data_IF_977321850772
#
_entry.id   IF_977321850772
#
_cell.length_a   1.000
_cell.length_b   1.000
_cell.length_c   1.000
_cell.angle_alpha   90.00
_cell.angle_beta   90.00
_cell.angle_gamma   90.00
#
_symmetry.space_group_name_H-M   'P 1'
#
loop_
_entity.id
_entity.type
_entity.pdbx_description
1 polymer ?
#
# COMPACT_ATOMS: atom_id res chain seq x y z
N UNK A 1 60.63 19.10 28.32
CA UNK A 1 60.60 19.00 26.46
C UNK A 1 59.98 17.20 26.32
N UNK A 2 58.88 17.54 25.53
CA UNK A 2 57.83 17.06 25.06
C UNK A 2 58.77 16.16 23.69
N UNK A 3 58.91 14.84 23.94
CA UNK A 3 59.60 14.41 22.21
C UNK A 3 58.58 14.15 21.37
N UNK A 4 58.83 14.70 20.52
CA UNK A 4 57.92 14.94 19.22
C UNK A 4 57.19 13.27 18.63
N UNK A 5 56.14 13.20 17.89
CA UNK A 5 55.64 12.41 17.49
C UNK A 5 56.71 11.53 16.31
N UNK A 6 56.34 10.50 16.50
CA UNK A 6 56.50 9.14 15.84
C UNK A 6 55.78 9.34 14.64
N UNK A 7 56.84 9.70 13.37
CA UNK A 7 56.03 9.67 11.95
C UNK A 7 56.31 8.34 11.04
N UNK A 8 55.12 7.95 11.00
CA UNK A 8 54.91 6.37 9.99
C UNK A 8 55.88 6.79 9.23
N UNK A 9 56.83 5.57 8.90
CA UNK A 9 57.69 5.85 7.33
C UNK A 9 56.78 5.67 6.18
N UNK A 10 57.44 6.15 5.53
CA UNK A 10 56.91 6.05 3.82
C UNK A 10 56.50 4.83 3.50
N UNK A 11 57.19 3.30 4.09
CA UNK A 11 56.46 2.19 4.10
C UNK A 11 55.20 1.71 4.67
N UNK A 12 55.41 2.56 6.09
CA UNK A 12 53.85 2.21 6.93
C UNK A 12 52.95 2.64 6.59
N UNK A 13 52.96 3.87 5.69
CA UNK A 13 51.69 4.84 5.07
C UNK A 13 51.42 3.88 3.40
N UNK A 14 52.62 3.69 2.61
CA UNK A 14 52.34 2.60 1.83
C UNK A 14 51.00 1.41 1.70
N UNK A 15 51.86 0.78 2.79
CA UNK A 15 50.98 -0.34 3.60
C UNK A 15 49.14 0.29 3.92
N UNK A 16 49.55 1.06 4.39
CA UNK A 16 47.96 1.65 4.89
C UNK A 16 47.40 2.20 3.99
N UNK A 17 47.88 2.90 3.02
CA UNK A 17 47.18 3.44 1.67
C UNK A 17 46.50 1.91 1.17
N UNK A 18 47.09 1.02 0.87
CA UNK A 18 47.08 -0.45 0.26
C UNK A 18 45.89 -1.03 1.11
N UNK A 19 45.78 -1.17 1.88
CA UNK A 19 45.03 -1.84 3.01
C UNK A 19 43.80 -0.92 2.73
N UNK A 20 43.42 0.56 3.30
CA UNK A 20 42.46 1.06 2.53
C UNK A 20 41.84 1.08 1.58
N UNK A 21 42.42 0.75 0.57
CA UNK A 21 41.93 0.81 -0.97
C UNK A 21 41.46 -1.11 -0.98
N UNK A 22 42.20 -1.69 -0.34
CA UNK A 22 41.42 -2.95 -0.47
C UNK A 22 40.16 -3.31 0.72
N UNK A 23 40.38 -2.61 1.61
CA UNK A 23 39.03 -2.62 2.28
C UNK A 23 37.78 -1.66 1.58
N UNK A 24 38.27 -0.85 0.83
CA UNK A 24 37.66 0.00 -0.31
C UNK A 24 36.97 -0.66 -1.44
N UNK A 25 37.87 -1.12 -1.26
CA UNK A 25 37.75 -2.36 -2.86
C UNK A 25 36.78 -3.16 -1.67
N UNK A 26 36.63 -3.84 -1.18
CA UNK A 26 35.95 -5.00 -0.51
C UNK A 26 34.67 -4.57 -0.11
N UNK A 27 34.28 -3.15 0.97
CA UNK A 27 33.33 -2.93 0.64
C UNK A 27 32.34 -2.55 -0.55
N UNK A 28 33.16 -2.14 -2.06
CA UNK A 28 32.34 -1.96 -2.87
C UNK A 28 32.06 -3.25 -3.65
N UNK A 29 32.69 -4.30 -3.36
CA UNK A 29 31.93 -5.61 -3.46
C UNK A 29 31.25 -6.34 -2.44
N UNK A 30 31.10 -5.94 -1.34
CA UNK A 30 29.81 -6.26 -0.29
C UNK A 30 28.52 -5.12 -0.50
N UNK A 31 28.75 -3.90 -1.26
CA UNK A 31 27.73 -3.03 -1.35
C UNK A 31 27.09 -3.44 -3.05
N UNK A 32 27.67 -4.23 -3.98
CA UNK A 32 27.80 -4.71 -5.36
C UNK A 32 26.84 -6.17 -5.19
N UNK A 33 27.06 -6.86 -4.10
CA UNK A 33 26.00 -8.33 -3.70
C UNK A 33 24.76 -7.79 -2.90
N UNK A 34 23.93 -6.44 -3.78
CA UNK A 34 22.55 -7.20 -3.84
C UNK A 34 22.12 -7.89 -5.05
N UNK A 35 21.21 -9.03 -4.57
CA UNK A 35 21.56 -9.91 -5.60
C UNK A 35 20.53 -9.33 -6.75
N UNK A 36 21.67 -9.42 -8.09
CA UNK A 36 20.64 -8.88 -8.87
C UNK A 36 19.25 -8.89 -9.06
N UNK A 37 18.44 -9.69 -8.66
CA UNK A 37 16.99 -10.28 -8.11
C UNK A 37 16.11 -8.78 -7.25
N UNK A 38 16.86 -8.67 -6.52
CA UNK A 38 16.79 -7.55 -5.51
C UNK A 38 16.62 -6.59 -6.21
N UNK A 39 17.90 -5.77 -6.90
CA UNK A 39 17.96 -4.50 -7.46
C UNK A 39 16.85 -4.60 -8.39
N UNK A 40 16.56 -5.88 -9.53
CA UNK A 40 15.53 -5.36 -10.39
C UNK A 40 14.34 -5.21 -9.51
N UNK A 41 13.65 -5.68 -8.61
CA UNK A 41 12.20 -5.81 -7.52
C UNK A 41 12.56 -4.35 -7.10
N UNK A 42 13.28 -3.65 -6.22
CA UNK A 42 13.86 -2.16 -5.53
C UNK A 42 13.57 -1.48 -6.78
N UNK A 43 14.00 -1.17 -8.23
CA UNK A 43 13.79 -0.60 -9.48
C UNK A 43 12.35 -0.71 -9.94
N UNK A 44 11.87 -2.02 -9.72
CA UNK A 44 10.77 -2.26 -9.93
C UNK A 44 9.23 -1.43 -9.22
N UNK A 45 9.64 -1.23 -7.79
CA UNK A 45 8.76 -0.86 -7.05
C UNK A 45 8.71 0.71 -7.20
N UNK A 46 7.14 1.12 -6.63
CA UNK A 46 6.03 -0.10 -6.50
C UNK A 46 5.85 -0.76 -7.81
N UNK A 47 5.51 -2.05 -8.05
CA UNK A 47 5.08 -2.94 -8.87
C UNK A 47 3.76 -2.73 -9.56
N UNK A 48 3.81 -2.62 -10.58
CA UNK A 48 2.79 -2.76 -11.61
C UNK A 48 0.82 -2.98 -10.51
N UNK A 49 1.24 -3.91 -10.61
CA UNK A 49 0.00 -4.49 -9.49
C UNK A 49 -0.98 -3.42 -8.18
N UNK A 50 0.86 -2.90 -7.67
CA UNK A 50 0.31 -1.72 -6.59
C UNK A 50 -0.16 -0.63 -7.14
N UNK A 51 0.27 -0.19 -8.39
CA UNK A 51 -0.30 1.05 -8.89
C UNK A 51 -1.86 0.61 -9.22
N UNK A 52 -2.34 -0.51 -9.80
CA UNK A 52 -3.18 -0.83 -10.78
C UNK A 52 -4.10 -0.53 -9.27
N UNK A 53 -3.63 -1.39 -8.26
CA UNK A 53 -4.69 -1.31 -6.89
C UNK A 53 -5.17 -0.11 -6.31
N UNK A 54 -3.87 1.15 -6.12
CA UNK A 54 -3.86 2.18 -5.26
C UNK A 54 -4.39 3.39 -6.48
N UNK A 55 -4.15 3.39 -7.72
CA UNK A 55 -4.69 4.40 -8.69
C UNK A 55 -5.95 4.47 -9.24
N UNK A 56 -6.36 3.09 -9.63
CA UNK A 56 -7.76 2.58 -10.21
C UNK A 56 -8.74 2.00 -9.01
N UNK A 57 -10.42 2.42 -9.13
CA UNK A 57 -10.99 2.24 -8.66
C UNK A 57 -11.62 0.92 -9.12
N UNK A 58 -10.82 -0.37 -8.62
CA UNK A 58 -10.88 -1.79 -9.88
C UNK A 58 -11.25 -2.60 -8.01
N UNK A 59 -12.41 -3.11 -8.22
CA UNK A 59 -13.07 -4.06 -6.75
C UNK A 59 -11.88 -5.39 -7.11
N UNK A 60 -11.77 -5.78 -5.63
CA UNK A 60 -10.90 -6.74 -5.84
C UNK A 60 -11.12 -8.87 -6.89
N UNK A 61 -11.85 -8.58 -7.25
CA UNK A 61 -12.46 -9.97 -8.05
C UNK A 61 -12.53 -9.36 -9.86
N UNK A 62 -12.01 -8.46 -10.02
CA UNK A 62 -11.84 -7.68 -12.06
C UNK A 62 -11.19 -8.10 -12.73
N UNK A 63 -10.86 -9.84 -12.66
CA UNK A 63 -9.40 -10.07 -13.33
C UNK A 63 -9.60 -9.42 -14.91
N UNK A 64 -10.39 -9.45 -15.59
CA UNK A 64 -10.08 -8.85 -16.99
C UNK A 64 -9.95 -7.44 -16.78
N UNK A 65 -10.56 -6.35 -15.65
CA UNK A 65 -9.91 -5.18 -15.48
C UNK A 65 -8.88 -4.99 -15.22
N UNK A 66 -8.37 -5.42 -14.42
CA UNK A 66 -7.08 -5.78 -13.98
C UNK A 66 -6.16 -5.74 -15.57
N UNK A 67 -6.05 -6.63 -15.59
CA UNK A 67 -5.36 -7.08 -16.92
C UNK A 67 -5.41 -5.75 -17.81
N UNK A 68 -6.29 -5.31 -18.20
CA UNK A 68 -6.38 -3.59 -19.02
C UNK A 68 -5.80 -3.06 -18.55
N UNK A 69 -5.79 -2.72 -17.17
CA UNK A 69 -4.96 -1.50 -16.82
C UNK A 69 -3.41 -2.00 -16.41
N UNK A 70 -2.86 -2.81 -16.31
CA UNK A 70 -1.53 -3.57 -16.17
C UNK A 70 -1.05 -2.94 -17.55
N UNK A 71 -2.30 -3.09 -18.90
CA UNK A 71 -1.98 -3.00 -20.02
C UNK A 71 -1.42 -1.42 -20.51
N UNK A 72 -2.45 -0.77 -19.67
CA UNK A 72 -2.51 0.72 -19.82
C UNK A 72 -1.06 1.74 -19.11
N UNK A 73 -0.91 0.81 -17.54
CA UNK A 73 0.40 1.39 -16.99
C UNK A 73 1.55 1.31 -18.02
N UNK A 74 1.47 -0.14 -18.62
CA UNK A 74 2.47 -0.77 -19.64
C UNK A 74 2.95 0.31 -20.45
N UNK A 75 2.09 0.86 -21.30
CA UNK A 75 1.95 1.89 -22.13
C UNK A 75 2.55 3.40 -21.43
N UNK A 76 2.17 3.36 -20.46
CA UNK A 76 2.74 4.79 -19.98
C UNK A 76 3.79 4.84 -19.67
N UNK A 77 4.55 3.35 -19.00
CA UNK A 77 5.72 3.23 -19.19
C UNK A 77 6.44 3.12 -19.94
N UNK A 78 6.59 2.96 -20.98
CA UNK A 78 7.17 2.84 -22.45
C UNK A 78 7.49 4.22 -22.60
N UNK A 79 6.54 4.96 -23.14
CA UNK A 79 6.20 6.41 -23.22
C UNK A 79 7.07 7.25 -21.94
N UNK A 80 7.01 6.90 -20.52
CA UNK A 80 8.12 7.60 -19.73
C UNK A 80 9.57 7.27 -20.11
N UNK A 81 9.56 5.86 -19.83
CA UNK A 81 11.31 5.85 -20.95
C UNK A 81 11.89 6.20 -22.08
N UNK A 82 11.03 6.17 -22.89
CA UNK A 82 11.28 7.17 -23.98
C UNK A 82 11.51 8.73 -23.82
N UNK A 83 10.50 9.65 -23.24
CA UNK A 83 10.72 10.04 -22.57
C UNK A 83 11.70 11.17 -22.25
N UNK A 84 12.55 10.14 -20.88
CA UNK A 84 13.49 10.65 -19.73
C UNK A 84 14.49 9.86 -20.31
N UNK A 85 14.59 8.90 -21.70
CA UNK A 85 15.77 9.01 -22.30
C UNK A 85 16.55 9.58 -23.15
N UNK A 86 15.24 10.69 -23.84
CA UNK A 86 15.89 11.99 -24.94
C UNK A 86 16.16 12.71 -23.72
N UNK A 87 15.56 13.14 -22.68
CA UNK A 87 16.03 14.52 -21.78
C UNK A 87 17.55 13.93 -21.07
N UNK A 88 17.98 12.45 -20.68
CA UNK A 88 19.08 12.29 -20.23
C UNK A 88 20.03 12.22 -21.24
N UNK A 89 19.70 11.71 -22.30
CA UNK A 89 20.85 11.69 -23.62
C UNK A 89 21.92 13.12 -24.04
N UNK A 90 20.40 13.78 -23.41
CA UNK A 90 21.08 15.76 -23.83
C UNK A 90 21.92 15.97 -22.56
N UNK A 91 21.59 15.46 -21.09
CA UNK A 91 22.51 16.27 -20.10
C UNK A 91 23.99 15.19 -19.83
N UNK A 92 24.07 14.22 -20.63
CA UNK A 92 24.93 13.04 -20.45
C UNK A 92 24.52 12.29 -19.31
N UNK A 93 23.63 11.94 -18.74
CA UNK A 93 23.34 10.90 -17.77
C UNK A 93 23.45 11.55 -16.59
N UNK A 94 24.25 12.44 -16.23
CA UNK A 94 24.47 13.25 -15.04
C UNK A 94 23.83 13.98 -14.30
N UNK A 95 23.98 13.63 -13.22
CA UNK A 95 23.06 14.47 -12.18
C UNK A 95 24.27 15.27 -11.36
N UNK A 96 23.70 16.44 -11.12
CA UNK A 96 24.98 17.31 -9.88
C UNK A 96 23.89 17.83 -9.06
N UNK A 97 24.43 16.75 -7.85
CA UNK A 97 23.37 16.86 -6.35
C UNK A 97 23.74 17.87 -5.49
N UNK A 98 25.23 18.86 -6.02
CA UNK A 98 25.87 20.01 -5.49
C UNK A 98 25.07 21.81 -6.20
N UNK A 99 24.43 21.18 -6.76
CA UNK A 99 23.52 22.55 -7.27
C UNK A 99 22.08 22.68 -7.23
N UNK A 100 21.62 21.54 -6.51
CA UNK A 100 20.35 21.43 -6.29
C UNK A 100 19.51 21.23 -7.60
N UNK A 101 20.17 20.60 -8.82
CA UNK A 101 19.59 20.90 -9.51
C UNK A 101 18.21 19.27 -9.61
N UNK A 102 17.57 19.78 -9.40
CA UNK A 102 16.16 18.77 -8.86
C UNK A 102 16.46 17.44 -10.12
N UNK A 103 16.52 16.64 -9.67
CA UNK A 103 16.16 15.34 -10.71
C UNK A 103 14.66 16.27 -11.61
N UNK A 104 14.71 16.95 -12.41
CA UNK A 104 13.88 17.63 -13.68
C UNK A 104 13.33 16.70 -14.05
N UNK A 105 11.78 16.37 -13.81
CA UNK A 105 10.68 15.07 -13.84
C UNK A 105 9.58 16.44 -14.30
N UNK A 106 9.98 15.81 -15.91
CA UNK A 106 9.16 17.00 -16.74
C UNK A 106 7.66 16.41 -16.92
N UNK A 107 6.51 17.06 -16.51
CA UNK A 107 5.61 16.52 -16.24
C UNK A 107 4.47 15.70 -17.17
N UNK A 108 5.55 14.12 -16.95
CA UNK A 108 4.99 13.05 -17.56
C UNK A 108 3.49 13.12 -17.92
N UNK A 109 2.40 13.56 -16.94
CA UNK A 109 0.68 13.45 -16.91
C UNK A 109 0.39 14.46 -18.14
N UNK A 110 1.23 15.57 -18.31
CA UNK A 110 0.66 16.92 -19.08
C UNK A 110 1.15 16.69 -20.66
N UNK A 111 2.34 15.83 -20.59
CA UNK A 111 3.32 15.06 -21.70
C UNK A 111 2.02 14.27 -22.25
N UNK A 112 1.74 13.29 -21.61
CA UNK A 112 0.60 12.31 -22.07
C UNK A 112 -0.82 13.18 -22.48
N UNK A 113 -1.45 14.04 -21.68
CA UNK A 113 -2.76 14.98 -21.95
C UNK A 113 -2.60 15.29 -23.33
N UNK A 114 -1.16 15.85 -23.75
CA UNK A 114 -1.13 16.91 -24.80
C UNK A 114 -0.82 15.85 -26.03
N UNK A 115 -0.11 15.09 -26.28
CA UNK A 115 0.70 14.21 -27.25
C UNK A 115 0.33 12.92 -27.03
N UNK A 116 -0.52 12.39 -26.44
CA UNK A 116 -0.82 10.88 -26.00
C UNK A 116 -2.48 10.84 -25.77
N UNK A 117 -3.37 11.98 -26.03
CA UNK A 117 -5.00 11.94 -25.43
C UNK A 117 -5.68 11.17 -25.07
N UNK A 118 -5.58 9.95 -25.73
CA UNK A 118 -6.11 8.26 -26.11
C UNK A 118 -5.90 7.97 -25.43
N UNK A 119 -4.45 7.65 -24.68
CA UNK A 119 -3.80 7.04 -23.03
C UNK A 119 -4.75 7.59 -21.89
N UNK A 120 -4.63 9.19 -21.61
CA UNK A 120 -5.44 9.69 -20.91
C UNK A 120 -6.54 9.60 -21.23
N UNK A 121 -7.70 9.24 -21.63
CA UNK A 121 -8.73 9.14 -22.30
C UNK A 121 -9.74 7.48 -21.32
N UNK A 122 -8.51 6.63 -21.90
CA UNK A 122 -8.69 5.30 -21.26
C UNK A 122 -8.46 5.27 -19.91
N UNK A 123 -7.19 5.89 -19.62
CA UNK A 123 -7.40 6.01 -18.08
C UNK A 123 -8.40 6.45 -17.40
N UNK A 124 -9.19 7.37 -17.58
CA UNK A 124 -10.77 8.20 -17.00
C UNK A 124 -11.53 6.82 -17.45
N UNK A 125 -11.86 6.13 -18.52
CA UNK A 125 -12.77 5.36 -18.85
C UNK A 125 -12.60 4.06 -17.47
N UNK A 126 -10.91 3.38 -17.19
CA UNK A 126 -10.78 3.01 -16.47
C UNK A 126 -10.93 2.88 -14.74
N UNK A 127 -11.32 4.46 -14.78
CA UNK A 127 -11.47 4.89 -13.60
C UNK A 127 -10.17 5.00 -12.87
N UNK A 128 -9.24 5.91 -13.00
CA UNK A 128 -8.30 6.00 -12.95
C UNK A 128 -8.55 7.57 -11.99
N UNK A 129 -7.97 7.13 -10.71
CA UNK A 129 -8.51 8.45 -9.12
C UNK A 129 -7.10 9.14 -8.97
N UNK A 130 -6.26 9.16 -9.42
CA UNK A 130 -5.08 10.27 -9.35
C UNK A 130 -4.18 10.06 -10.67
N UNK A 131 -4.23 10.57 -11.77
CA UNK A 131 -3.54 10.38 -12.80
C UNK A 131 -2.05 10.76 -12.67
N UNK A 132 -2.19 12.03 -12.50
CA UNK A 132 -1.01 13.08 -12.12
C UNK A 132 0.34 12.18 -11.65
N UNK A 133 -0.36 11.94 -9.98
CA UNK A 133 0.53 10.86 -9.32
C UNK A 133 0.92 9.77 -9.83
N UNK A 134 0.26 9.20 -10.82
CA UNK A 134 0.36 7.71 -11.44
C UNK A 134 1.30 7.84 -12.56
N UNK A 135 1.68 9.16 -13.21
CA UNK A 135 2.17 9.41 -13.71
C UNK A 135 4.16 9.67 -13.58
N UNK A 136 3.33 10.27 -12.37
CA UNK A 136 4.49 11.06 -11.63
C UNK A 136 5.93 9.09 -10.91
N UNK A 137 5.01 8.58 -10.84
CA UNK A 137 5.16 7.59 -10.35
C UNK A 137 6.19 6.39 -11.36
N UNK A 138 5.37 6.81 -12.28
CA UNK A 138 5.78 5.84 -13.88
C UNK A 138 7.28 6.20 -13.93
N UNK A 139 7.18 7.96 -14.09
CA UNK A 139 8.40 8.54 -14.71
C UNK A 139 9.95 8.58 -13.70
N UNK A 140 9.25 8.41 -12.81
CA UNK A 140 10.66 8.49 -11.88
C UNK A 140 11.19 7.39 -12.16
N UNK A 141 10.64 6.09 -11.71
CA UNK A 141 10.94 4.50 -11.99
C UNK A 141 11.53 4.68 -13.48
N UNK A 142 11.18 5.06 -14.31
CA UNK A 142 11.76 4.96 -15.61
C UNK A 142 13.41 5.86 -15.45
N UNK A 143 13.22 7.13 -14.62
CA UNK A 143 14.72 7.79 -14.46
C UNK A 143 15.14 6.76 -13.86
N UNK A 144 14.97 6.02 -12.70
CA UNK A 144 15.59 5.04 -11.80
C UNK A 144 16.39 4.32 -12.78
N UNK A 145 15.55 3.49 -13.70
CA UNK A 145 16.32 2.32 -14.10
C UNK A 145 16.89 2.68 -15.41
N UNK A 146 16.80 4.19 -16.10
CA UNK A 146 17.74 4.80 -16.75
C UNK A 146 19.71 5.02 -16.26
N UNK A 147 18.95 5.89 -15.41
CA UNK A 147 20.29 6.16 -14.21
C UNK A 147 21.06 4.88 -13.77
N UNK A 148 20.47 3.70 -13.34
CA UNK A 148 21.15 2.70 -12.92
C UNK A 148 21.73 1.97 -14.41
N UNK A 149 21.33 1.53 -15.34
CA UNK A 149 21.67 1.21 -16.46
C UNK A 149 23.46 2.13 -16.92
N UNK A 150 22.97 3.37 -16.44
CA UNK A 150 24.26 4.30 -16.59
C UNK A 150 25.65 4.78 -15.81
N UNK A 151 24.83 3.20 -14.80
CA UNK A 151 25.65 3.42 -13.54
C UNK A 151 26.10 4.32 -12.60
N UNK A 152 24.63 5.20 -12.80
CA UNK A 152 24.61 6.64 -11.85
C UNK A 152 23.59 6.01 -10.86
N UNK A 153 24.34 4.94 -9.90
CA UNK A 153 23.23 4.64 -8.71
C UNK A 153 22.71 5.27 -7.73
N UNK A 154 23.48 6.50 -7.34
CA UNK A 154 23.00 7.39 -6.24
C UNK A 154 21.63 7.88 -7.07
N UNK A 155 21.97 8.40 -8.24
CA UNK A 155 20.52 9.19 -8.93
C UNK A 155 19.58 7.72 -8.76
N UNK A 156 19.95 6.84 -8.80
CA UNK A 156 18.82 5.67 -9.43
C UNK A 156 18.04 5.33 -7.81
N UNK A 157 18.94 5.61 -6.94
CA UNK A 157 18.03 5.30 -5.41
C UNK A 157 17.35 6.36 -4.93
N UNK A 158 18.38 7.71 -5.39
CA UNK A 158 17.29 9.27 -5.05
C UNK A 158 15.74 9.09 -5.71
N UNK A 159 15.95 8.29 -7.21
CA UNK A 159 14.62 8.69 -7.86
C UNK A 159 13.28 7.53 -7.38
N UNK A 160 13.99 6.17 -6.63
CA UNK A 160 13.25 5.12 -6.15
C UNK A 160 12.70 5.18 -4.82
N UNK A 161 13.23 6.01 -4.10
CA UNK A 161 13.17 7.28 -2.82
C UNK A 161 11.80 7.97 -2.99
N UNK A 162 11.59 8.51 -3.90
CA UNK A 162 11.13 9.96 -4.49
C UNK A 162 9.88 8.95 -4.74
N UNK A 163 10.31 7.74 -5.55
CA UNK A 163 8.80 7.16 -6.20
C UNK A 163 7.67 6.90 -4.87
N UNK A 164 8.82 6.14 -3.87
CA UNK A 164 8.05 5.91 -2.56
C UNK A 164 7.13 6.89 -2.09
N UNK A 165 7.65 8.49 -1.94
CA UNK A 165 6.98 9.06 -1.21
C UNK A 165 6.13 9.45 -1.95
N UNK A 166 6.04 9.92 -3.57
CA UNK A 166 5.18 10.29 -4.30
C UNK A 166 4.17 8.95 -4.17
N UNK A 167 4.06 8.13 -4.25
CA UNK A 167 3.34 6.67 -4.12
C UNK A 167 2.08 6.97 -2.52
N UNK A 168 3.24 7.08 -1.84
CA UNK A 168 2.65 7.10 -0.57
C UNK A 168 1.26 8.47 -0.16
N UNK A 169 1.80 9.55 -0.88
CA UNK A 169 0.75 10.47 -1.00
C UNK A 169 -0.27 10.58 -1.74
N UNK A 170 0.20 9.92 -3.01
CA UNK A 170 -1.06 9.41 -3.52
C UNK A 170 -1.95 8.63 -3.52
N UNK A 171 -1.47 7.49 -3.29
CA UNK A 171 -2.28 6.64 -2.28
C UNK A 171 -3.52 7.49 -1.00
N UNK A 172 -2.46 8.06 -0.37
CA UNK A 172 -3.03 9.04 0.85
C UNK A 172 -4.57 9.86 0.51
N UNK A 173 -4.08 10.66 -0.49
CA UNK A 173 -5.17 11.65 -1.89
C UNK A 173 -6.37 10.77 -1.90
N UNK A 174 -5.89 9.33 -2.74
CA UNK A 174 -7.25 8.78 -2.76
C UNK A 174 -7.84 8.00 -2.07
N UNK A 175 -7.23 7.75 -0.65
CA UNK A 175 -7.88 7.07 0.30
C UNK A 175 -8.96 8.11 1.63
N UNK A 176 -8.66 9.20 1.09
CA UNK A 176 -9.51 10.51 1.76
C UNK A 176 -10.95 10.17 1.06
N UNK A 177 -10.98 9.62 0.16
CA UNK A 177 -12.59 9.05 -0.39
C UNK A 177 -13.06 8.01 0.22
N UNK A 178 -12.36 7.53 0.46
CA UNK A 178 -12.44 6.24 1.33
C UNK A 178 -13.16 6.66 2.83
N UNK A 179 -13.05 7.79 2.91
CA UNK A 179 -13.59 8.09 4.80
C UNK A 179 -15.12 8.35 4.36
N UNK A 180 -15.20 8.86 3.30
CA UNK A 180 -16.45 9.40 3.28
C UNK A 180 -17.34 8.24 2.97
N UNK A 181 -17.14 6.33 2.56
CA UNK A 181 -17.52 5.72 2.46
C UNK A 181 -17.83 5.27 4.01
N UNK A 182 -16.49 4.93 4.41
CA UNK A 182 -16.21 4.97 6.21
C UNK A 182 -17.41 5.71 7.00
N UNK A 183 -17.29 6.83 6.91
CA UNK A 183 -18.53 7.87 7.32
C UNK A 183 -19.60 7.43 7.03
N UNK A 184 -20.26 7.38 5.48
CA UNK A 184 -21.47 6.54 5.36
C UNK A 184 -22.29 4.90 5.92
N UNK A 185 -20.89 4.49 6.07
CA UNK A 185 -21.21 3.40 6.51
C UNK A 185 -21.39 3.47 8.07
N UNK A 186 -20.60 4.15 8.77
CA UNK A 186 -20.95 4.53 10.09
C UNK A 186 -22.22 5.11 10.14
N UNK A 187 -22.77 6.40 9.59
CA UNK A 187 -23.85 6.52 9.54
C UNK A 187 -24.77 6.18 9.24
N UNK A 188 -24.68 4.61 8.13
CA UNK A 188 -26.05 4.47 7.68
C UNK A 188 -26.19 2.95 9.39
N UNK A 189 -24.85 2.72 10.10
CA UNK A 189 -25.12 1.29 10.98
C UNK A 189 -25.68 2.50 12.05
N UNK A 190 -25.50 3.55 12.39
CA UNK A 190 -25.87 4.27 13.47
C UNK A 190 -27.51 4.30 13.04
N UNK A 191 -27.65 5.13 12.32
CA UNK A 191 -29.49 4.99 11.54
C UNK A 191 -29.73 3.67 11.50
N UNK A 192 -29.74 2.70 11.32
CA UNK A 192 -29.68 1.03 11.57
C UNK A 192 -29.98 1.03 12.96
N UNK A 193 -28.70 1.14 13.57
CA UNK A 193 -28.88 1.24 15.47
C UNK A 193 -29.65 2.14 16.39
N UNK A 194 -29.95 3.20 15.59
CA UNK A 194 -31.64 4.08 16.27
C UNK A 194 -32.84 3.81 15.34
N UNK A 195 -33.05 2.96 14.53
CA UNK A 195 -34.33 2.19 13.87
C UNK A 195 -34.49 1.36 14.82
N UNK A 196 -33.89 0.14 15.17
CA UNK A 196 -34.02 -0.65 15.69
C UNK A 196 -33.89 -0.67 17.29
N UNK A 197 -33.27 0.23 17.57
CA UNK A 197 -33.36 0.72 19.51
C UNK A 197 -34.22 0.19 19.83
N UNK A 198 -35.57 0.80 19.69
CA UNK A 198 -37.42 0.09 20.43
C UNK A 198 -36.83 -1.09 20.60
N UNK A 199 -36.70 -2.39 19.45
CA UNK A 199 -36.67 -3.54 19.65
C UNK A 199 -35.44 -4.05 19.98
N UNK A 200 -34.23 -3.46 20.07
CA UNK A 200 -33.26 -3.54 21.09
C UNK A 200 -32.55 -3.37 22.37
N UNK A 201 -33.93 -2.50 23.13
CA UNK A 201 -33.98 -2.58 24.58
C UNK A 201 -34.04 -3.57 25.45
N UNK A 202 -34.95 -4.63 24.85
CA UNK A 202 -35.04 -6.38 25.93
C UNK A 202 -34.26 -7.23 25.48
N UNK A 203 -33.26 -7.03 24.50
CA UNK A 203 -32.28 -8.04 24.04
C UNK A 203 -31.04 -8.18 24.76
N UNK A 204 -30.40 -7.60 25.27
CA UNK A 204 -29.34 -7.65 26.37
C UNK A 204 -29.99 -8.48 27.58
N UNK A 205 -31.27 -8.08 28.17
CA UNK A 205 -32.02 -8.66 29.39
C UNK A 205 -32.70 -10.10 29.18
N UNK A 206 -33.06 -10.48 27.60
CA UNK A 206 -33.26 -11.87 27.12
C UNK A 206 -31.72 -12.88 26.94
N UNK A 207 -30.95 -11.89 26.75
CA UNK A 207 -29.55 -12.58 26.35
C UNK A 207 -29.39 -13.30 27.52
N UNK A 208 -29.18 -12.27 28.99
CA UNK A 208 -29.10 -13.08 30.22
C UNK A 208 -29.60 -13.92 30.56
N UNK A 209 -30.98 -13.68 30.67
CA UNK A 209 -32.11 -14.43 31.22
C UNK A 209 -31.62 -16.03 30.45
N UNK A 210 -31.63 -16.00 29.15
CA UNK A 210 -31.53 -17.36 28.15
C UNK A 210 -30.22 -17.99 28.92
N UNK A 211 -29.37 -17.65 29.09
CA UNK A 211 -28.35 -17.86 29.84
C UNK A 211 -28.85 -18.32 31.12
N UNK A 212 -29.26 -17.75 32.37
CA UNK A 212 -29.51 -18.14 33.56
C UNK A 212 -30.64 -19.48 33.25
N UNK A 213 -31.73 -19.44 32.16
CA UNK A 213 -32.40 -20.86 32.18
C UNK A 213 -31.23 -21.95 31.88
N UNK A 214 -30.09 -21.74 30.94
CA UNK A 214 -29.40 -22.33 30.35
C UNK A 214 -28.69 -23.06 31.59
N UNK A 215 -28.12 -22.67 32.57
CA UNK A 215 -27.77 -22.97 33.79
C UNK A 215 -28.58 -23.42 34.98
N UNK A 216 -29.71 -22.85 34.53
CA UNK A 216 -30.80 -23.96 35.87
C UNK A 216 -31.33 -24.91 35.60
N UNK A 217 -31.21 -25.01 34.34
CA UNK A 217 -32.12 -26.30 33.87
C UNK A 217 -30.59 -27.42 33.32
N UNK A 218 -29.65 -27.05 33.91
CA UNK A 218 -28.35 -28.05 33.19
C UNK A 218 -28.27 -28.01 31.70
N UNK A 219 -28.79 -27.15 30.92
CA UNK A 219 -28.45 -27.92 29.63
C UNK A 219 -27.42 -27.67 28.63
N UNK A 220 -26.58 -28.92 28.31
CA UNK A 220 -25.22 -29.04 27.68
C UNK A 220 -25.34 -28.13 26.60
N UNK A 221 -26.18 -27.86 25.66
CA UNK A 221 -26.11 -26.91 24.23
C UNK A 221 -27.26 -25.96 24.31
N UNK A 222 -26.64 -25.05 23.61
CA UNK A 222 -27.50 -23.92 22.86
C UNK A 222 -28.70 -24.70 21.88
N UNK A 223 -28.66 -25.64 21.32
CA UNK A 223 -30.19 -26.00 21.18
C UNK A 223 -30.85 -26.48 21.64
N UNK A 224 -31.14 -27.89 23.00
CA UNK A 224 -31.75 -27.51 23.72
C UNK A 224 -31.97 -26.67 24.79
N UNK A 225 -31.39 -25.74 24.76
CA UNK A 225 -31.76 -23.94 25.57
C UNK A 225 -32.65 -23.82 24.70
N UNK A 226 -32.16 -23.61 23.64
CA UNK A 226 -33.36 -22.70 22.05
C UNK A 226 -34.95 -23.33 22.49
N UNK A 227 -34.60 -24.55 22.31
CA UNK A 227 -36.20 -25.77 21.95
C UNK A 227 -36.58 -25.24 23.31
N UNK A 228 -36.03 -25.85 24.11
CA UNK A 228 -37.31 -25.51 25.87
C UNK A 228 -37.66 -23.85 25.85
N UNK A 229 -36.45 -22.58 25.34
CA UNK A 229 -37.16 -21.68 25.24
C UNK A 229 -38.14 -20.90 24.53
N UNK A 230 -38.29 -21.90 23.30
CA UNK A 230 -39.32 -21.64 22.26
C UNK A 230 -40.55 -22.25 22.52
N UNK A 231 -40.86 -23.42 23.40
CA UNK A 231 -41.77 -24.55 23.87
C UNK A 231 -42.10 -23.57 25.22
N UNK A 232 -41.67 -23.15 26.16
CA UNK A 232 -42.76 -22.70 27.10
C UNK A 232 -42.17 -21.27 27.21
N UNK A 233 -41.07 -20.24 26.80
CA UNK A 233 -41.23 -18.81 26.98
C UNK A 233 -41.47 -18.08 26.16
N UNK A 234 -40.80 -17.76 24.95
CA UNK A 234 -41.02 -17.16 23.39
C UNK A 234 -41.89 -18.16 23.02
N UNK A 235 -43.21 -18.36 22.93
CA UNK A 235 -44.14 -19.13 22.18
C UNK A 235 -44.01 -18.05 21.07
N UNK A 236 -44.27 -16.96 20.76
CA UNK A 236 -44.78 -16.12 19.85
C UNK A 236 -43.96 -15.88 18.48
N UNK A 237 -44.41 -16.11 17.41
CA UNK A 237 -43.91 -16.00 15.90
C UNK A 237 -42.54 -15.79 16.18
N UNK A 238 -41.64 -14.92 17.22
CA UNK A 238 -40.65 -13.97 16.87
C UNK A 238 -40.10 -13.79 18.13
N UNK A 239 -38.61 -14.09 18.82
CA UNK A 239 -38.10 -14.42 17.87
C UNK A 239 -37.55 -15.94 17.70
N UNK A 240 -37.79 -16.01 16.71
CA UNK A 240 -37.15 -17.56 15.87
C UNK A 240 -35.72 -18.29 16.65
N UNK A 241 -36.73 -19.65 16.65
CA UNK A 241 -35.48 -20.65 16.83
C UNK A 241 -33.92 -20.35 17.18
N UNK A 242 -33.61 -20.21 15.23
CA UNK A 242 -31.79 -19.77 15.17
C UNK A 242 -31.56 -18.42 16.13
N UNK A 243 -32.62 -17.32 15.62
CA UNK A 243 -32.32 -15.96 16.76
C UNK A 243 -31.99 -16.39 18.23
N UNK A 244 -32.65 -17.19 18.93
CA UNK A 244 -32.45 -17.48 20.21
C UNK A 244 -30.92 -18.02 20.37
N UNK A 245 -31.03 -19.21 19.85
CA UNK A 245 -29.55 -19.62 19.56
C UNK A 245 -28.23 -18.56 19.47
N UNK A 246 -28.83 -18.12 18.10
CA UNK A 246 -27.64 -17.39 17.82
C UNK A 246 -27.57 -16.29 19.22
N UNK A 247 -28.30 -15.79 19.74
CA UNK A 247 -28.66 -14.65 20.96
C UNK A 247 -27.94 -15.57 22.42
N UNK A 248 -27.93 -17.01 22.59
CA UNK A 248 -27.03 -18.03 23.85
C UNK A 248 -25.81 -17.45 23.14
N UNK A 249 -25.43 -18.32 21.66
CA UNK A 249 -24.21 -17.84 21.50
C UNK A 249 -23.20 -16.95 21.75
N UNK A 250 -23.62 -15.82 21.42
CA UNK A 250 -23.60 -14.14 21.89
C UNK A 250 -22.98 -14.02 23.24
N UNK A 251 -24.44 -14.30 23.91
CA UNK A 251 -23.92 -14.12 25.56
C UNK A 251 -23.11 -14.87 26.02
N UNK A 252 -23.05 -16.08 25.79
CA UNK A 252 -22.21 -16.90 26.10
C UNK A 252 -20.72 -16.56 26.26
N UNK A 253 -20.53 -15.21 24.95
CA UNK A 253 -18.97 -15.15 24.84
C UNK A 253 -18.42 -13.23 25.68
N UNK A 254 -19.61 -13.33 26.37
CA UNK A 254 -19.70 -12.50 26.64
C UNK A 254 -20.62 -10.83 26.09
N UNK A 255 -21.22 -11.23 24.63
CA UNK A 255 -21.67 -10.04 24.08
C UNK A 255 -23.16 -10.12 24.25
N UNK A 256 -23.75 -8.86 25.07
CA UNK A 256 -24.69 -8.27 25.48
C UNK A 256 -25.07 -7.53 25.03
N UNK A 257 -24.64 -7.03 23.49
CA UNK A 257 -25.48 -5.50 22.76
C UNK A 257 -26.33 -6.28 21.85
#
# INVERSE_FOLDING_TARGET
MVNSREGFSDADLQKILEQAERIEFERLQHRTTIPTVFIKELLDSPPNFLLSRNFFDVGYKDRKRISIIHELIEKIDNIAIEDCKELLEEQGYRVDFEKEESIMYRGLSVHIMLSNKDIYLESKELKCLNFHKLCDCINLKAFARLYFENQQYEASFYCINLVGYVFGAGTNEVRGDNDFQKKLSKSNKTKANKRWSKHNQTRPEKKKLYLEIMDQQNFTTFAETAEYIKQHIETDKKPSYDTIKRWLSQANKGDFS
#
